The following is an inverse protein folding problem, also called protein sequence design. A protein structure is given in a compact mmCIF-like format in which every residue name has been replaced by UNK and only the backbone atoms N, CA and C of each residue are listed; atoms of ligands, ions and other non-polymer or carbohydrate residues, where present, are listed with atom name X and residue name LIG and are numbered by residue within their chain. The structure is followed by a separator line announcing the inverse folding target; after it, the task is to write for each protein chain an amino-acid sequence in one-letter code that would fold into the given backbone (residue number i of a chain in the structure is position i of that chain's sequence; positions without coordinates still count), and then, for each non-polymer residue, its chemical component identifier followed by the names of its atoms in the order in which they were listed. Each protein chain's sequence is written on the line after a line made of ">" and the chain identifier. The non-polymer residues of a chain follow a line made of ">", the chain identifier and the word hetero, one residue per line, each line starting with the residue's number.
data_IF_320292270668
#
_entry.id   IF_320292270668
#
_cell.length_a   1.000
_cell.length_b   1.000
_cell.length_c   1.000
_cell.angle_alpha   90.00
_cell.angle_beta   90.00
_cell.angle_gamma   90.00
#
_symmetry.space_group_name_H-M   'P 1'
#
loop_
_entity.id
_entity.type
_entity.pdbx_description
1 polymer ?
#
# COMPACT_ATOMS: atom_id res chain seq x y z
N UNK A 1 -25.18 24.03 -14.09
CA UNK A 1 -23.20 24.00 -13.85
C UNK A 1 -22.85 23.16 -15.02
N UNK A 2 -21.31 23.71 -15.19
CA UNK A 2 -20.37 23.36 -15.80
C UNK A 2 -20.09 22.38 -15.66
N UNK A 3 -19.84 20.81 -15.51
CA UNK A 3 -18.75 19.32 -15.08
C UNK A 3 -17.44 19.98 -15.56
N UNK A 4 -16.40 19.16 -14.65
CA UNK A 4 -15.12 19.04 -15.29
C UNK A 4 -15.10 17.63 -15.51
N UNK A 5 -14.85 16.95 -17.00
CA UNK A 5 -14.83 15.78 -17.41
C UNK A 5 -13.59 15.53 -17.75
N UNK A 6 -13.20 14.29 -17.46
CA UNK A 6 -11.88 13.87 -18.49
C UNK A 6 -11.54 12.21 -18.00
N UNK A 7 -11.44 11.45 -19.03
CA UNK A 7 -11.01 10.04 -18.68
C UNK A 7 -10.00 9.45 -18.39
N UNK A 8 -9.78 8.83 -17.76
CA UNK A 8 -8.99 7.97 -16.90
C UNK A 8 -8.46 6.77 -17.70
N UNK A 9 -9.49 5.81 -18.41
CA UNK A 9 -9.25 4.84 -19.46
C UNK A 9 -8.85 5.33 -20.11
N UNK A 10 -8.29 6.03 -20.64
CA UNK A 10 -7.27 6.34 -21.59
C UNK A 10 -5.82 6.54 -21.36
N UNK A 11 -5.92 6.19 -20.59
CA UNK A 11 -4.56 6.39 -19.80
C UNK A 11 -4.44 4.74 -19.13
N UNK A 12 -4.85 3.50 -19.30
CA UNK A 12 -5.37 2.29 -18.18
C UNK A 12 -5.67 2.44 -16.75
N UNK A 13 -5.67 3.62 -16.87
CA UNK A 13 -6.11 3.72 -15.32
C UNK A 13 -7.46 3.26 -14.80
N UNK A 14 -7.11 2.54 -13.89
CA UNK A 14 -8.74 1.86 -13.19
C UNK A 14 -9.56 2.53 -12.49
N UNK A 15 -10.86 3.51 -12.57
CA UNK A 15 -11.07 3.76 -11.56
C UNK A 15 -12.79 3.72 -11.37
N UNK A 16 -13.77 3.22 -10.33
CA UNK A 16 -15.18 3.25 -10.11
C UNK A 16 -15.91 3.62 -11.05
N UNK A 17 -16.72 2.80 -11.78
CA UNK A 17 -17.88 3.01 -12.58
C UNK A 17 -18.57 4.45 -12.36
N UNK A 18 -18.98 5.43 -13.10
CA UNK A 18 -19.36 6.83 -13.12
C UNK A 18 -18.07 7.66 -11.69
N UNK A 19 -16.76 7.01 -11.99
CA UNK A 19 -15.82 8.07 -10.70
C UNK A 19 -16.83 8.05 -9.71
N UNK A 20 -17.68 6.99 -8.85
CA UNK A 20 -17.67 6.99 -7.39
C UNK A 20 -16.72 6.99 -6.50
N UNK A 21 -16.45 7.47 -5.33
CA UNK A 21 -15.63 7.43 -4.26
C UNK A 21 -15.79 5.95 -3.70
N UNK A 22 -16.68 5.51 -3.52
CA UNK A 22 -16.84 3.67 -3.38
C UNK A 22 -17.77 3.23 -4.34
N UNK A 23 -16.95 2.15 -4.76
CA UNK A 23 -17.48 1.04 -6.17
C UNK A 23 -16.65 -0.11 -5.74
N UNK A 24 -16.82 -0.83 -7.42
CA UNK A 24 -16.47 -1.87 -8.01
C UNK A 24 -15.03 -2.42 -7.83
N UNK A 25 -14.30 -1.49 -8.08
CA UNK A 25 -13.08 -1.36 -8.20
C UNK A 25 -12.05 -1.14 -7.02
N UNK A 26 -12.39 -0.21 -6.47
CA UNK A 26 -11.84 0.18 -4.69
C UNK A 26 -12.74 1.06 -3.67
N UNK A 27 -13.10 0.43 -2.49
CA UNK A 27 -13.97 1.15 -1.69
C UNK A 27 -12.70 1.74 -0.28
N UNK A 28 -12.85 2.45 0.02
CA UNK A 28 -12.55 2.60 1.14
C UNK A 28 -13.04 3.47 2.88
N UNK A 29 -12.48 2.40 3.44
CA UNK A 29 -13.37 2.58 4.89
C UNK A 29 -12.31 3.71 5.55
N UNK A 30 -12.53 5.10 5.71
CA UNK A 30 -12.77 6.02 6.90
C UNK A 30 -12.72 6.09 8.01
N UNK A 31 -11.97 6.18 9.13
CA UNK A 31 -12.41 6.29 10.19
C UNK A 31 -13.39 5.78 11.05
N UNK A 32 -14.87 7.14 10.46
CA UNK A 32 -16.01 7.24 10.80
C UNK A 32 -17.10 6.06 10.11
N UNK A 33 -16.39 5.25 9.34
CA UNK A 33 -17.36 4.59 8.11
C UNK A 33 -17.52 3.02 8.36
N UNK A 34 -16.46 2.65 9.39
CA UNK A 34 -16.61 1.27 10.02
C UNK A 34 -16.50 0.69 10.64
N UNK A 35 -17.79 0.28 11.41
CA UNK A 35 -18.07 0.49 13.06
C UNK A 35 -17.50 0.99 13.70
N UNK A 36 -17.46 0.30 15.31
CA UNK A 36 -17.10 1.60 16.50
C UNK A 36 -15.77 1.73 16.78
N UNK A 37 -14.71 1.74 16.00
CA UNK A 37 -13.23 1.88 16.53
C UNK A 37 -13.27 2.58 17.77
N UNK A 38 -12.41 2.27 18.84
CA UNK A 38 -12.27 3.25 19.87
C UNK A 38 -10.78 4.34 19.34
N UNK A 39 -11.10 4.94 20.38
CA UNK A 39 -10.78 6.81 19.70
C UNK A 39 -10.27 7.62 20.89
N UNK A 40 -9.27 8.16 21.20
CA UNK A 40 -9.37 9.43 21.95
C UNK A 40 -9.29 11.05 21.08
N UNK A 41 -10.04 11.83 21.26
CA UNK A 41 -10.25 13.29 20.04
C UNK A 41 -8.92 13.92 20.93
N UNK A 42 -8.13 14.04 19.70
CA UNK A 42 -7.32 14.81 19.74
C UNK A 42 -6.37 15.86 20.79
N UNK A 43 -7.73 16.95 20.58
CA UNK A 43 -7.58 18.35 20.93
C UNK A 43 -8.42 18.55 22.86
N UNK A 44 -9.02 17.12 23.27
CA UNK A 44 -9.98 17.32 23.82
C UNK A 44 -9.85 16.12 25.11
N UNK A 45 -8.88 15.17 24.34
CA UNK A 45 -8.78 13.93 25.33
C UNK A 45 -9.90 13.82 25.38
N UNK A 46 -11.14 13.26 24.75
CA UNK A 46 -12.63 13.01 24.71
C UNK A 46 -12.47 11.41 24.86
N UNK A 47 -12.74 10.62 25.49
CA UNK A 47 -12.87 9.28 25.00
C UNK A 47 -13.98 8.75 24.30
N UNK A 48 -14.09 8.67 22.85
CA UNK A 48 -14.85 7.80 22.06
C UNK A 48 -14.89 6.32 21.93
N UNK A 49 -16.19 5.75 21.89
CA UNK A 49 -16.11 4.23 21.66
C UNK A 49 -15.49 3.91 23.19
N UNK A 50 -14.90 4.29 24.31
CA UNK A 50 -13.98 3.53 25.36
C UNK A 50 -12.79 4.31 24.71
N UNK A 51 -12.08 5.13 23.64
CA UNK A 51 -10.73 5.01 24.13
C UNK A 51 -9.88 4.53 23.63
N UNK A 52 -9.78 3.43 24.14
CA UNK A 52 -8.64 2.46 24.06
C UNK A 52 -8.95 0.86 24.02
N UNK A 53 -8.19 0.30 23.60
CA UNK A 53 -9.04 -1.17 22.70
C UNK A 53 -9.46 -2.07 23.89
N UNK A 54 -8.77 -1.84 24.85
CA UNK A 54 -8.60 -2.96 25.79
C UNK A 54 -9.83 -2.30 26.74
N UNK A 55 -10.64 -1.26 26.90
CA UNK A 55 -11.64 -0.45 27.35
C UNK A 55 -13.36 -0.92 26.44
N UNK A 56 -13.06 -1.16 25.35
CA UNK A 56 -13.99 -0.70 24.45
C UNK A 56 -14.45 -2.39 24.12
N UNK A 57 -15.80 -1.70 23.52
CA UNK A 57 -17.08 -3.27 23.35
C UNK A 57 -16.73 -3.71 21.65
N UNK A 58 -16.11 -4.57 21.71
CA UNK A 58 -15.59 -5.27 20.40
C UNK A 58 -16.86 -5.79 19.56
N UNK A 59 -17.32 -6.01 20.41
CA UNK A 59 -18.89 -6.88 19.87
C UNK A 59 -19.80 -5.99 19.03
N UNK A 60 -20.33 -4.68 20.04
CA UNK A 60 -21.28 -3.63 18.98
C UNK A 60 -20.18 -3.11 18.13
N UNK A 61 -18.56 -3.06 18.38
CA UNK A 61 -18.14 -2.85 16.93
C UNK A 61 -18.24 -3.66 15.66
N UNK A 62 -18.10 -4.95 15.98
CA UNK A 62 -18.20 -6.19 14.75
C UNK A 62 -19.71 -5.57 14.40
N UNK A 63 -21.00 -5.57 15.06
CA UNK A 63 -21.95 -5.30 14.76
C UNK A 63 -22.66 -4.19 13.85
N UNK A 64 -21.75 -2.85 14.55
CA UNK A 64 -22.08 -1.76 13.38
C UNK A 64 -21.40 -1.85 12.11
N UNK A 65 -20.21 -2.65 12.30
CA UNK A 65 -19.15 -2.97 10.88
C UNK A 65 -19.81 -3.57 10.09
N UNK A 66 -20.43 -4.38 10.65
CA UNK A 66 -21.74 -5.60 9.75
C UNK A 66 -22.25 -4.71 8.99
N UNK A 67 -23.28 -4.12 9.08
CA UNK A 67 -23.86 -2.74 8.83
C UNK A 67 -23.45 -1.87 7.97
N UNK A 68 -22.20 -1.32 8.19
CA UNK A 68 -21.11 -0.28 7.51
C UNK A 68 -21.30 -1.28 6.34
N UNK A 69 -20.89 -2.60 6.49
CA UNK A 69 -19.71 -3.36 5.13
C UNK A 69 -21.02 -3.61 4.35
N UNK A 70 -22.47 -3.94 4.83
CA UNK A 70 -23.46 -4.45 3.82
C UNK A 70 -24.04 -2.97 2.80
N UNK A 71 -23.79 -1.95 3.77
CA UNK A 71 -24.81 -0.25 3.23
C UNK A 71 -23.18 -0.21 1.83
N UNK A 72 -22.25 0.17 2.22
CA UNK A 72 -20.99 0.61 1.19
C UNK A 72 -20.31 -0.37 0.51
N UNK A 73 -20.91 -2.08 0.83
CA UNK A 73 -20.42 -2.79 -0.52
C UNK A 73 -21.10 -3.75 -0.37
N UNK A 74 -22.54 -3.08 -1.43
CA UNK A 74 -23.94 -3.85 -1.47
C UNK A 74 -23.58 -5.43 -2.02
N UNK A 75 -22.80 -5.51 -2.94
CA UNK A 75 -22.27 -7.00 -3.80
C UNK A 75 -21.57 -7.83 -2.67
N UNK A 76 -22.17 -8.83 -2.67
CA UNK A 76 -21.39 -10.15 -1.83
C UNK A 76 -20.15 -10.51 -2.70
N UNK A 77 -19.94 -10.47 -3.68
CA UNK A 77 -19.29 -11.24 -4.78
C UNK A 77 -17.59 -9.81 -4.98
N UNK A 78 -18.01 -8.87 -4.53
CA UNK A 78 -17.32 -7.69 -4.25
C UNK A 78 -15.58 -8.17 -5.03
N UNK A 79 -14.80 -7.49 -5.87
CA UNK A 79 -13.17 -8.21 -5.78
C UNK A 79 -12.64 -7.22 -5.84
N UNK A 80 -13.10 -5.92 -5.56
CA UNK A 80 -11.93 -4.83 -5.88
C UNK A 80 -11.08 -4.94 -4.10
N UNK A 81 -10.30 -3.30 -4.44
CA UNK A 81 -9.73 -3.04 -3.03
C UNK A 81 -10.45 -2.72 -1.92
N UNK A 82 -10.52 -3.66 -0.50
CA UNK A 82 -11.30 -2.85 0.44
C UNK A 82 -10.41 -2.33 1.60
N UNK A 83 -10.03 -1.08 1.57
CA UNK A 83 -8.72 -0.15 2.14
C UNK A 83 -9.58 0.34 3.74
N UNK A 84 -9.09 -0.47 4.64
CA UNK A 84 -9.57 0.11 5.71
C UNK A 84 -8.36 1.56 6.28
N UNK A 85 -8.93 2.48 6.43
CA UNK A 85 -8.25 4.05 6.78
C UNK A 85 -8.27 4.08 8.37
N UNK A 86 -8.11 3.13 9.03
CA UNK A 86 -7.42 3.23 10.55
C UNK A 86 -6.64 4.29 11.10
N UNK A 87 -6.17 5.08 11.35
CA UNK A 87 -5.22 6.31 12.10
C UNK A 87 -4.65 6.53 13.26
N UNK A 88 -6.10 6.19 14.10
CA UNK A 88 -5.92 6.96 15.98
C UNK A 88 -4.36 6.47 16.35
N UNK A 89 -4.58 4.95 16.58
CA UNK A 89 -3.43 4.54 17.32
C UNK A 89 -3.27 3.29 16.25
N UNK A 90 -1.49 2.76 17.21
CA UNK A 90 -0.82 2.24 16.48
C UNK A 90 -1.14 0.65 16.73
N UNK A 91 -0.91 -0.59 16.77
CA UNK A 91 -1.33 -1.64 17.22
C UNK A 91 0.15 -2.33 17.98
N UNK A 92 1.46 -2.06 17.67
CA UNK A 92 2.45 -1.80 18.62
C UNK A 92 2.86 -0.51 19.63
N UNK A 93 2.80 -0.75 20.99
CA UNK A 93 2.94 -0.20 21.98
C UNK A 93 4.15 1.16 21.21
N UNK A 94 5.71 0.69 21.57
CA UNK A 94 6.16 1.76 21.16
C UNK A 94 5.65 2.21 19.52
N UNK A 95 5.06 2.14 18.89
CA UNK A 95 4.65 3.36 17.50
C UNK A 95 3.71 4.00 18.21
N UNK A 96 3.13 4.21 19.34
CA UNK A 96 2.09 5.59 20.28
C UNK A 96 3.15 6.55 20.54
N UNK A 97 4.05 7.01 19.72
CA UNK A 97 4.69 8.30 19.96
C UNK A 97 3.88 9.56 20.29
N UNK A 98 4.44 10.59 20.19
CA UNK A 98 3.99 12.13 20.50
C UNK A 98 2.39 11.91 20.71
N UNK A 99 1.59 12.64 19.74
CA UNK A 99 0.41 13.05 19.68
C UNK A 99 -0.54 11.42 20.18
N UNK A 100 0.20 10.30 20.03
CA UNK A 100 -0.26 9.14 20.67
C UNK A 100 -0.13 8.60 21.84
N UNK A 101 1.00 8.97 22.57
CA UNK A 101 1.34 8.75 23.91
C UNK A 101 0.14 8.82 24.44
N UNK A 102 -0.83 9.43 24.48
CA UNK A 102 -1.78 9.81 25.23
C UNK A 102 -2.52 7.96 25.25
N UNK A 103 -2.69 7.01 24.29
CA UNK A 103 -3.30 6.11 24.32
C UNK A 103 -2.14 4.91 25.10
N UNK A 104 -1.14 5.53 25.40
CA UNK A 104 -0.49 4.39 26.37
C UNK A 104 -0.40 5.22 28.04
N UNK A 105 -0.39 6.41 28.13
CA UNK A 105 -0.59 6.92 29.15
C UNK A 105 -2.23 6.73 29.73
N UNK A 106 -3.36 6.60 28.96
CA UNK A 106 -5.00 6.12 29.29
C UNK A 106 -4.47 4.60 29.55
N UNK A 107 -3.69 3.57 29.21
CA UNK A 107 -3.94 2.31 29.26
C UNK A 107 -2.98 2.29 30.47
N UNK A 108 -1.85 2.88 31.04
CA UNK A 108 -0.77 2.96 32.17
C UNK A 108 -2.42 3.35 33.53
N UNK A 109 -3.01 4.04 33.47
CA UNK A 109 -3.82 5.03 34.01
C UNK A 109 -5.79 3.79 34.24
N UNK A 110 -5.46 3.40 33.64
CA UNK A 110 -6.82 2.15 33.94
C UNK A 110 -5.95 0.66 34.25
N UNK A 111 -4.86 0.79 34.05
CA UNK A 111 -3.76 -0.10 35.25
C UNK A 111 -3.94 -0.43 36.34
N UNK A 112 -3.62 1.59 37.03
CA UNK A 112 -3.30 2.58 38.57
C UNK A 112 -4.81 1.97 38.95
N UNK A 113 -5.99 1.93 38.52
CA UNK A 113 -7.47 1.91 38.77
C UNK A 113 -7.87 0.68 39.02
N UNK A 114 -7.40 -0.20 38.28
CA UNK A 114 -7.90 -1.89 38.06
C UNK A 114 -6.85 -2.57 39.09
N UNK A 115 -5.69 -2.03 39.45
CA UNK A 115 -4.69 -2.62 40.28
C UNK A 115 -3.46 -1.70 41.29
N UNK A 116 -4.64 -1.26 41.94
CA UNK A 116 -3.80 -0.24 42.59
C UNK A 116 -2.84 -0.70 43.90
N UNK A 117 -2.28 -1.73 43.65
CA UNK A 117 -1.48 -2.54 44.49
C UNK A 117 0.27 -2.92 43.70
N UNK A 118 0.28 -2.62 42.41
CA UNK A 118 1.42 -3.51 41.43
C UNK A 118 2.35 -1.99 41.38
N UNK A 119 3.45 -2.37 40.97
CA UNK A 119 4.34 -1.17 41.13
C UNK A 119 4.36 -0.06 39.47
N UNK A 120 5.05 0.92 39.75
CA UNK A 120 4.71 1.51 38.34
C UNK A 120 5.55 0.90 37.49
N UNK A 121 6.50 0.08 37.27
CA UNK A 121 7.32 -0.91 36.40
C UNK A 121 6.34 -1.46 36.18
N UNK A 122 5.70 -2.64 36.68
CA UNK A 122 4.66 -3.43 36.47
C UNK A 122 3.49 -2.69 35.68
N UNK A 123 3.25 -1.47 35.99
CA UNK A 123 2.12 -0.71 35.68
C UNK A 123 1.98 -0.67 33.44
N UNK A 124 3.15 -0.36 33.58
CA UNK A 124 3.47 0.22 31.74
C UNK A 124 3.73 -1.24 31.26
N UNK A 125 4.43 -2.33 31.37
CA UNK A 125 4.11 -3.35 31.40
C UNK A 125 3.16 -4.43 31.35
N UNK A 126 2.31 -4.19 32.27
CA UNK A 126 0.67 -4.99 31.90
C UNK A 126 -0.01 -3.66 31.25
N UNK A 127 -0.03 -2.91 30.97
CA UNK A 127 -0.60 -1.61 30.05
C UNK A 127 -0.19 -1.72 28.49
N UNK A 128 1.13 -2.01 28.48
CA UNK A 128 1.73 -2.79 27.19
C UNK A 128 1.00 -3.78 26.72
N UNK A 129 1.04 -5.05 27.72
CA UNK A 129 0.45 -6.23 26.99
C UNK A 129 -1.00 -6.37 27.08
N UNK A 130 -2.00 -5.43 27.55
CA UNK A 130 -3.14 -5.40 27.48
C UNK A 130 -3.90 -4.39 26.14
N UNK A 131 -3.08 -3.57 25.94
CA UNK A 131 -3.03 -2.85 25.05
C UNK A 131 -2.82 -3.31 23.49
N UNK A 132 -1.57 -3.72 23.54
CA UNK A 132 -1.27 -4.78 22.10
C UNK A 132 -2.17 -6.21 21.96
N UNK A 133 -2.85 -6.46 23.05
CA UNK A 133 -3.60 -7.89 22.94
C UNK A 133 -4.45 -7.57 22.08
N UNK A 134 -5.05 -6.44 22.81
CA UNK A 134 -6.68 -5.87 22.72
C UNK A 134 -6.56 -5.46 20.91
N UNK A 135 -5.41 -4.39 20.70
CA UNK A 135 -4.91 -3.75 19.62
C UNK A 135 -5.29 -4.68 18.34
N UNK A 136 -4.56 -6.20 18.59
CA UNK A 136 -4.29 -7.43 17.66
C UNK A 136 -6.08 -7.90 17.25
N UNK A 137 -6.55 -7.63 18.44
CA UNK A 137 -7.92 -8.39 18.42
C UNK A 137 -8.66 -7.39 17.45
N UNK A 138 -8.99 -6.40 17.92
CA UNK A 138 -9.76 -5.29 17.50
C UNK A 138 -9.13 -5.43 15.67
N UNK A 139 -7.69 -5.74 15.01
CA UNK A 139 -7.10 -5.20 13.95
C UNK A 139 -7.93 -6.76 13.51
N UNK A 140 -7.42 -7.58 13.83
CA UNK A 140 -7.39 -8.93 13.30
C UNK A 140 -9.06 -9.67 12.92
N UNK A 141 -9.60 -8.91 13.69
CA UNK A 141 -11.28 -9.60 13.69
C UNK A 141 -12.01 -8.48 13.07
N UNK A 142 -11.72 -7.21 12.70
CA UNK A 142 -12.44 -6.42 11.74
C UNK A 142 -12.10 -7.25 10.39
N UNK A 143 -10.60 -7.28 10.02
CA UNK A 143 -10.12 -7.82 9.17
C UNK A 143 -10.59 -9.27 8.60
N UNK A 144 -10.61 -9.99 9.49
CA UNK A 144 -11.78 -11.40 9.56
C UNK A 144 -13.04 -11.35 9.08
N UNK A 145 -14.10 -10.40 9.91
CA UNK A 145 -15.54 -10.00 9.43
C UNK A 145 -15.28 -9.27 7.83
N UNK A 146 -14.24 -8.53 7.33
CA UNK A 146 -14.84 -7.75 6.26
C UNK A 146 -14.49 -9.26 5.00
N UNK A 147 -13.53 -10.18 5.20
CA UNK A 147 -13.03 -11.09 4.25
C UNK A 147 -14.07 -12.29 4.55
N UNK A 148 -14.97 -12.61 5.62
CA UNK A 148 -15.83 -13.31 5.82
C UNK A 148 -17.34 -13.02 5.13
N UNK A 149 -17.28 -11.15 4.88
CA UNK A 149 -18.74 -10.69 4.39
C UNK A 149 -18.59 -10.50 2.63
N UNK A 150 -16.98 -10.42 1.92
CA UNK A 150 -17.10 -10.29 1.11
C UNK A 150 -15.56 -10.81 0.55
N UNK A 151 -15.47 -12.33 0.74
CA UNK A 151 -14.35 -13.19 0.29
C UNK A 151 -13.45 -13.04 -0.42
N UNK A 152 -14.16 -12.46 -1.70
CA UNK A 152 -13.27 -12.20 -2.89
C UNK A 152 -12.57 -11.04 -2.75
N UNK A 153 -12.90 -10.10 -1.96
CA UNK A 153 -12.21 -8.38 -2.07
C UNK A 153 -11.06 -9.05 -1.62
N UNK A 154 -9.96 -7.48 -1.74
CA UNK A 154 -8.72 -7.65 -1.47
C UNK A 154 -8.78 -6.81 -0.41
N UNK A 155 -8.48 -7.12 0.85
CA UNK A 155 -8.84 -6.10 1.94
C UNK A 155 -7.26 -6.35 2.72
N UNK A 156 -7.31 -4.82 3.13
CA UNK A 156 -6.00 -4.01 3.84
C UNK A 156 -6.02 -3.09 4.59
N UNK A 157 -5.56 -2.69 5.19
CA UNK A 157 -5.19 -1.80 6.43
C UNK A 157 -3.99 -0.38 5.45
N UNK A 158 -4.49 0.62 5.06
CA UNK A 158 -3.92 1.62 4.90
C UNK A 158 -2.68 2.03 5.71
N UNK A 159 -1.44 2.32 5.14
CA UNK A 159 -0.09 2.45 5.86
C UNK A 159 0.71 1.23 6.35
N UNK A 160 0.00 -0.27 6.45
CA UNK A 160 0.61 -1.17 6.78
C UNK A 160 1.15 -2.12 5.64
N UNK A 161 2.31 -2.59 5.70
CA UNK A 161 3.60 -1.88 7.10
C UNK A 161 3.99 -0.08 6.72
N UNK A 162 4.62 -0.12 7.79
CA UNK A 162 4.81 1.58 7.75
C UNK A 162 6.14 1.06 8.00
N UNK A 163 7.99 1.64 7.30
CA UNK A 163 8.80 1.61 7.25
C UNK A 163 9.42 2.83 8.39
N UNK A 164 8.41 3.73 8.75
CA UNK A 164 9.19 4.67 9.48
C UNK A 164 10.96 5.51 9.33
N UNK A 165 10.81 5.13 7.81
CA UNK A 165 12.06 6.14 7.01
C UNK A 165 12.20 7.17 6.63
N UNK A 166 10.76 7.69 6.90
CA UNK A 166 11.07 9.22 6.66
C UNK A 166 11.71 10.31 7.11
N UNK A 167 12.34 11.17 6.76
CA UNK A 167 13.39 12.33 7.52
C UNK A 167 12.19 13.02 8.33
N UNK A 168 12.84 13.44 9.35
CA UNK A 168 11.74 14.40 10.35
C UNK A 168 11.33 15.85 9.74
N UNK A 169 11.75 16.26 8.20
CA UNK A 169 11.19 17.36 7.56
C UNK A 169 11.00 16.58 6.21
N UNK A 170 9.82 16.12 5.89
CA UNK A 170 9.06 16.40 4.64
C UNK A 170 9.00 17.72 4.33
N UNK A 171 10.33 17.93 3.63
CA UNK A 171 10.07 19.54 2.36
C UNK A 171 8.93 19.02 1.33
N UNK A 172 7.81 18.97 1.49
CA UNK A 172 7.09 19.35 0.49
C UNK A 172 7.24 20.70 -0.35
N UNK A 173 7.17 20.87 -1.70
CA UNK A 173 7.86 22.07 -2.44
C UNK A 173 6.25 22.89 -2.24
N UNK A 174 6.54 23.99 -2.10
CA UNK A 174 5.70 25.16 -1.51
C UNK A 174 5.26 25.95 -3.35
N UNK A 175 3.86 24.45 -3.83
CA UNK A 175 3.16 25.17 -4.88
C UNK A 175 2.47 24.29 -5.70
N UNK A 176 0.72 24.38 -5.82
CA UNK A 176 -0.41 24.06 -6.17
C UNK A 176 -0.53 22.45 -5.39
N UNK A 177 -1.44 21.98 -5.94
CA UNK A 177 -1.99 20.97 -5.17
C UNK A 177 -1.49 19.39 -6.29
N UNK A 178 -0.67 19.59 -7.60
CA UNK A 178 -0.19 18.70 -8.21
C UNK A 178 0.94 19.05 -8.85
N UNK A 179 2.23 19.07 -7.52
CA UNK A 179 3.72 19.28 -7.78
C UNK A 179 4.62 18.11 -7.59
N UNK A 180 3.75 16.64 -7.99
CA UNK A 180 4.68 15.54 -8.40
C UNK A 180 5.10 15.70 -10.10
N UNK A 181 6.02 15.65 -9.89
CA UNK A 181 6.88 15.98 -11.41
C UNK A 181 7.64 14.50 -11.95
N UNK A 182 7.45 14.52 -13.49
CA UNK A 182 7.67 13.25 -13.95
C UNK A 182 9.51 12.34 -13.11
N UNK A 183 10.20 13.32 -12.58
CA UNK A 183 11.11 13.13 -12.05
C UNK A 183 10.56 11.59 -10.49
N UNK A 184 9.48 13.00 -9.65
CA UNK A 184 9.19 11.99 -8.74
C UNK A 184 7.86 10.96 -9.04
N UNK A 185 7.52 11.03 -10.17
CA UNK A 185 6.74 9.57 -10.57
C UNK A 185 7.87 8.45 -10.82
N UNK A 186 9.01 8.61 -11.70
CA UNK A 186 10.34 7.92 -11.62
C UNK A 186 10.60 7.14 -10.50
N UNK A 187 11.05 7.95 -9.06
CA UNK A 187 11.12 8.02 -8.16
C UNK A 187 10.42 7.12 -7.33
N UNK A 188 9.30 7.22 -7.50
CA UNK A 188 8.00 5.99 -6.31
C UNK A 188 7.27 5.62 -7.40
N UNK A 189 6.48 5.63 -8.37
CA UNK A 189 5.58 4.86 -8.87
C UNK A 189 6.56 3.56 -9.69
N UNK A 190 7.32 4.46 -10.76
CA UNK A 190 8.08 3.21 -11.44
C UNK A 190 9.23 2.67 -10.63
N UNK A 191 9.22 2.59 -9.35
CA UNK A 191 10.38 2.20 -8.30
C UNK A 191 9.45 1.07 -8.06
N UNK A 192 8.19 1.49 -7.12
CA UNK A 192 7.01 0.60 -7.07
C UNK A 192 6.71 -0.59 -7.91
N UNK A 193 6.86 -0.23 -9.01
CA UNK A 193 6.84 -0.85 -10.44
C UNK A 193 7.99 -1.98 -10.69
N UNK A 194 8.88 -1.25 -10.01
CA UNK A 194 10.17 -2.01 -10.50
C UNK A 194 10.49 -3.03 -9.35
N UNK A 195 10.01 -2.97 -8.38
CA UNK A 195 9.93 -4.15 -7.11
C UNK A 195 9.22 -5.32 -7.44
N UNK A 196 8.14 -4.85 -8.44
CA UNK A 196 7.21 -5.72 -8.88
C UNK A 196 5.42 -6.01 -7.95
N UNK A 197 5.35 -4.81 -7.67
CA UNK A 197 4.02 -4.55 -6.66
C UNK A 197 3.27 -5.04 -7.93
N UNK A 198 1.72 -5.44 -7.38
CA UNK A 198 0.22 -5.12 -7.67
C UNK A 198 -0.21 -3.70 -8.65
N UNK A 199 0.26 -2.94 -8.52
CA UNK A 199 -0.16 -1.62 -8.82
C UNK A 199 0.01 -0.48 -7.82
N UNK A 200 -0.62 0.75 -7.57
CA UNK A 200 -0.46 1.68 -7.14
C UNK A 200 -2.01 2.22 -6.40
N UNK A 201 -2.62 3.27 -5.69
CA UNK A 201 -3.63 3.64 -5.30
C UNK A 201 -3.35 4.39 -5.45
N UNK A 202 -3.87 6.08 -6.32
CA UNK A 202 -3.73 7.13 -6.32
C UNK A 202 -4.80 7.68 -5.58
N UNK A 203 -4.53 8.86 -4.58
CA UNK A 203 -5.55 9.24 -3.56
C UNK A 203 -5.45 10.49 -3.56
N UNK A 204 -6.27 11.49 -3.77
CA UNK A 204 -6.47 13.14 -3.55
C UNK A 204 -7.48 13.13 -2.33
N UNK A 205 -7.28 14.51 -1.71
CA UNK A 205 -8.32 14.88 -0.90
C UNK A 205 -9.07 15.55 -1.08
N UNK A 206 -10.26 15.67 -0.33
CA UNK A 206 -11.67 16.34 -0.93
C UNK A 206 -11.37 18.35 -0.92
N UNK A 207 -10.85 18.54 0.09
CA UNK A 207 -9.99 19.25 -0.49
C UNK A 207 -9.00 19.70 -1.69
N UNK A 208 -8.27 18.85 -2.24
CA UNK A 208 -7.71 19.09 -3.87
C UNK A 208 -8.84 19.51 -5.27
N UNK A 209 -9.87 19.11 -4.44
CA UNK A 209 -11.31 19.19 -5.82
C UNK A 209 -12.30 19.73 -4.98
N UNK A 210 -11.74 20.64 -4.27
CA UNK A 210 -13.35 21.43 -3.82
C UNK A 210 -13.33 22.70 -4.37
N UNK A 211 -13.07 23.02 -5.96
CA UNK A 211 -13.28 24.27 -6.27
C UNK A 211 -13.33 23.83 -7.98
N UNK A 212 -13.98 24.75 -8.55
CA UNK A 212 -13.81 24.34 -10.37
C UNK A 212 -12.45 24.82 -10.99
N UNK A 213 -11.58 25.53 -10.66
CA UNK A 213 -10.54 25.49 -11.05
C UNK A 213 -9.47 24.64 -10.33
N UNK A 214 -9.49 23.95 -9.44
CA UNK A 214 -8.74 23.16 -8.76
C UNK A 214 -9.26 22.02 -9.45
N UNK A 215 -10.29 21.57 -9.68
CA UNK A 215 -10.58 20.58 -10.71
C UNK A 215 -10.36 20.85 -12.34
N UNK A 216 -10.27 21.56 -12.89
CA UNK A 216 -9.52 21.92 -14.03
C UNK A 216 -7.81 21.46 -14.01
N UNK A 217 -7.30 22.15 -12.88
CA UNK A 217 -6.31 21.97 -12.85
C UNK A 217 -5.38 20.55 -12.81
N UNK A 218 -6.33 19.81 -11.88
CA UNK A 218 -6.66 18.28 -11.71
C UNK A 218 -6.40 17.70 -13.12
N UNK A 219 -7.47 18.12 -13.86
CA UNK A 219 -7.41 17.89 -15.47
C UNK A 219 -6.30 17.96 -16.42
N UNK A 220 -6.06 18.99 -16.07
CA UNK A 220 -4.69 19.67 -16.95
C UNK A 220 -3.41 18.69 -16.31
N UNK A 221 -3.15 18.67 -14.93
CA UNK A 221 -2.34 18.09 -14.77
C UNK A 221 -2.28 15.95 -15.35
N UNK A 222 -3.23 15.30 -15.06
CA UNK A 222 -3.34 14.40 -15.77
C UNK A 222 -3.76 13.95 -16.81
N UNK A 223 -4.12 15.00 -17.94
CA UNK A 223 -4.11 15.29 -19.04
C UNK A 223 -2.52 14.91 -20.35
N UNK A 224 -1.95 16.14 -19.34
CA UNK A 224 -0.74 16.97 -20.21
C UNK A 224 0.31 15.84 -19.29
N UNK A 225 0.78 15.27 -18.16
CA UNK A 225 1.51 14.85 -17.00
C UNK A 225 1.70 13.27 -16.20
N UNK A 226 0.53 13.19 -15.79
CA UNK A 226 0.41 12.25 -14.89
C UNK A 226 -0.21 10.55 -15.66
N UNK A 227 -1.14 11.13 -17.00
CA UNK A 227 -1.78 9.76 -17.34
C UNK A 227 -0.72 9.30 -18.28
N UNK A 228 0.12 10.33 -19.91
CA UNK A 228 0.96 10.25 -20.31
C UNK A 228 1.71 9.06 -19.82
N UNK A 229 2.47 9.61 -18.70
CA UNK A 229 3.49 8.39 -17.48
C UNK A 229 2.91 7.40 -17.30
N UNK A 230 1.51 7.47 -16.68
CA UNK A 230 1.33 6.42 -16.33
C UNK A 230 0.94 4.80 -17.36
N UNK A 231 0.27 5.53 -18.66
CA UNK A 231 0.01 5.02 -19.85
C UNK A 231 1.71 4.54 -20.31
N UNK A 232 2.06 4.81 -20.56
CA UNK A 232 4.02 4.51 -21.18
C UNK A 232 4.47 3.07 -20.08
N UNK A 233 4.53 3.53 -18.60
CA UNK A 233 4.40 2.38 -17.83
C UNK A 233 4.25 1.01 -17.71
N UNK A 234 2.95 1.59 -17.86
CA UNK A 234 2.24 0.37 -17.60
C UNK A 234 2.41 -0.41 -19.32
N UNK A 235 2.39 -0.05 -20.25
CA UNK A 235 3.13 -0.34 -21.69
C UNK A 235 4.40 -0.84 -21.41
N UNK A 236 5.43 -0.46 -20.83
CA UNK A 236 6.93 -1.06 -19.95
C UNK A 236 6.44 -2.22 -19.19
N UNK A 237 5.96 -2.31 -17.97
CA UNK A 237 5.47 -3.70 -17.35
C UNK A 237 4.75 -4.75 -18.27
N UNK A 238 3.64 -4.53 -19.08
CA UNK A 238 2.98 -5.70 -20.19
C UNK A 238 4.42 -6.10 -20.94
N UNK A 239 5.21 -5.10 -21.64
CA UNK A 239 6.07 -5.65 -22.32
C UNK A 239 7.13 -6.42 -21.76
N UNK A 240 7.25 -5.96 -20.58
CA UNK A 240 8.41 -6.49 -19.76
C UNK A 240 7.97 -8.26 -19.16
N UNK A 241 6.59 -8.24 -18.84
CA UNK A 241 5.66 -9.08 -18.66
C UNK A 241 5.89 -10.67 -19.72
N UNK A 242 5.59 -10.07 -20.71
CA UNK A 242 5.64 -10.81 -21.98
C UNK A 242 6.86 -11.55 -22.56
N UNK A 243 8.26 -10.37 -22.34
CA UNK A 243 9.26 -10.70 -22.83
C UNK A 243 10.50 -11.84 -22.36
N UNK A 244 9.88 -11.36 -20.83
CA UNK A 244 10.74 -11.72 -20.06
C UNK A 244 10.44 -13.03 -19.40
N UNK A 245 8.97 -12.71 -18.74
CA UNK A 245 8.16 -13.20 -17.80
C UNK A 245 6.95 -14.41 -18.30
N UNK A 246 7.27 -14.90 -19.68
CA UNK A 246 6.31 -15.80 -20.25
C UNK A 246 5.11 -15.38 -20.47
N UNK A 247 4.65 -13.88 -20.33
CA UNK A 247 3.42 -12.88 -19.80
C UNK A 247 2.69 -13.66 -18.76
N UNK A 248 3.17 -14.32 -17.86
CA UNK A 248 3.24 -15.49 -16.69
C UNK A 248 3.81 -14.46 -15.54
N UNK A 249 3.82 -13.39 -15.28
CA UNK A 249 4.65 -12.86 -14.13
C UNK A 249 5.18 -11.66 -14.16
N UNK A 250 5.20 -10.91 -12.76
CA UNK A 250 5.69 -9.11 -13.28
C UNK A 250 7.29 -9.42 -13.04
N UNK A 251 7.88 -8.42 -14.02
CA UNK A 251 9.06 -7.83 -14.15
C UNK A 251 9.56 -7.67 -12.60
N UNK A 252 10.61 -7.79 -12.18
CA UNK A 252 11.37 -7.31 -11.01
C UNK A 252 12.82 -7.12 -11.42
N UNK A 253 12.72 -5.68 -11.00
CA UNK A 253 14.24 -5.35 -10.87
C UNK A 253 15.34 -5.75 -10.15
N UNK A 254 16.53 -6.45 -10.42
CA UNK A 254 17.44 -6.71 -9.43
C UNK A 254 18.53 -5.54 -9.13
N UNK A 255 18.25 -4.88 -7.95
CA UNK A 255 19.02 -3.86 -7.09
C UNK A 255 20.60 -4.32 -6.77
N UNK A 256 21.50 -4.16 -6.93
CA UNK A 256 22.93 -4.04 -6.05
C UNK A 256 22.39 -4.33 -4.77
N UNK A 257 22.73 -5.83 -4.61
CA UNK A 257 22.86 -5.74 -2.86
C UNK A 257 24.13 -5.19 -2.28
N UNK A 258 24.01 -4.36 -1.33
CA UNK A 258 24.95 -3.32 -0.98
C UNK A 258 26.02 -4.70 -0.29
N UNK A 259 27.41 -4.31 -0.32
CA UNK A 259 28.45 -5.58 -0.66
C UNK A 259 28.62 -5.59 1.32
N UNK A 260 29.23 -6.69 1.94
CA UNK A 260 29.06 -7.33 3.01
C UNK A 260 29.50 -6.15 4.00
N UNK A 261 30.37 -5.58 4.11
CA UNK A 261 30.84 -4.13 4.35
C UNK A 261 29.47 -3.19 4.75
N UNK A 262 29.03 -2.56 3.90
CA UNK A 262 27.97 -2.31 3.86
C UNK A 262 26.55 -2.62 4.99
N UNK A 263 26.77 -3.97 4.42
CA UNK A 263 25.83 -4.73 5.54
C UNK A 263 26.07 -4.80 6.82
N UNK A 264 27.60 -4.98 7.20
CA UNK A 264 27.55 -4.45 8.74
C UNK A 264 27.58 -3.41 9.07
N UNK A 265 27.34 -2.57 8.68
CA UNK A 265 27.40 -1.11 8.99
C UNK A 265 25.83 -0.63 9.45
N UNK A 266 24.99 -1.32 8.33
CA UNK A 266 23.35 -1.25 8.91
C UNK A 266 22.78 -2.17 9.79
N UNK A 267 23.41 -3.21 10.39
CA UNK A 267 23.43 -4.03 11.74
C UNK A 267 22.73 -3.72 12.65
N UNK A 268 23.18 -1.88 12.71
CA UNK A 268 23.23 -1.27 14.02
C UNK A 268 21.55 -0.52 14.02
N UNK A 269 20.37 -1.09 13.47
CA UNK A 269 19.23 -0.49 13.12
C UNK A 269 19.11 -2.49 12.74
N UNK A 270 17.70 -2.88 14.03
CA UNK A 270 17.35 -4.40 14.18
C UNK A 270 17.04 -5.28 12.60
N UNK A 271 17.33 -6.47 12.63
CA UNK A 271 17.22 -7.32 12.08
C UNK A 271 15.56 -7.54 11.32
N UNK A 272 15.15 -6.85 10.10
CA UNK A 272 14.04 -7.42 9.53
C UNK A 272 14.03 -8.42 8.84
N UNK A 273 14.87 -9.20 8.53
CA UNK A 273 15.32 -10.35 8.18
C UNK A 273 14.49 -11.92 8.43
N UNK A 274 14.06 -11.33 9.96
CA UNK A 274 13.23 -12.72 10.27
C UNK A 274 11.73 -12.43 10.15
N UNK A 275 11.38 -11.37 9.83
CA UNK A 275 9.69 -11.66 9.37
C UNK A 275 9.31 -11.92 8.37
N UNK A 276 10.83 -11.69 7.28
CA UNK A 276 10.02 -12.23 5.67
C UNK A 276 10.54 -13.95 5.67
N UNK A 277 11.85 -14.39 6.24
CA UNK A 277 11.88 -16.15 6.13
C UNK A 277 10.86 -16.71 6.32
N UNK A 278 10.01 -16.34 7.40
CA UNK A 278 8.46 -17.62 7.90
C UNK A 278 7.49 -17.45 7.00
N UNK A 279 7.72 -16.37 6.05
CA UNK A 279 6.43 -16.71 4.97
C UNK A 279 7.01 -17.18 3.80
N UNK A 280 8.61 -17.17 3.04
CA UNK A 280 8.93 -18.03 1.94
C UNK A 280 9.49 -19.18 1.97
N UNK A 281 9.47 -20.01 3.44
CA UNK A 281 9.90 -21.24 3.24
C UNK A 281 8.91 -22.24 3.15
N UNK A 282 8.59 -22.18 1.64
CA UNK A 282 7.81 -23.66 1.42
C UNK A 282 9.00 -24.26 0.20
N UNK A 283 9.72 -25.28 0.47
CA UNK A 283 10.40 -25.90 -0.44
C UNK A 283 10.86 -25.10 -1.85
N UNK A 284 12.42 -25.99 -1.85
CA UNK A 284 13.41 -25.23 -2.84
C UNK A 284 14.55 -26.75 -3.20
N UNK A 285 14.68 -26.23 -4.69
CA UNK A 285 15.41 -27.46 -5.55
C UNK A 285 15.16 -26.72 -7.23
N UNK A 286 16.35 -26.01 -7.67
CA UNK A 286 17.55 -26.63 -7.88
C UNK A 286 17.16 -27.69 -9.47
N UNK A 287 17.96 -27.37 -10.76
CA UNK A 287 19.14 -26.62 -11.13
C UNK A 287 18.87 -25.80 -12.78
N UNK A 288 20.04 -24.68 -12.83
CA UNK A 288 20.23 -24.34 -14.15
C UNK A 288 20.03 -24.80 -15.36
N UNK A 289 20.48 -24.06 -16.40
CA UNK A 289 20.66 -24.24 -18.05
C UNK A 289 20.73 -23.05 -19.19
N UNK A 290 21.75 -22.06 -18.94
CA UNK A 290 22.40 -21.78 -20.18
C UNK A 290 21.41 -20.80 -21.27
N UNK A 291 21.62 -19.40 -21.93
CA UNK A 291 21.89 -18.97 -22.78
C UNK A 291 21.19 -18.88 -24.52
N UNK A 292 21.26 -18.23 -25.34
CA UNK A 292 21.28 -16.70 -25.30
C UNK A 292 21.09 -16.44 -26.71
N UNK A 293 20.68 -15.14 -27.47
CA UNK A 293 20.93 -14.07 -28.30
C UNK A 293 19.79 -14.38 -29.12
N UNK A 294 19.16 -13.75 -30.35
CA UNK A 294 19.64 -12.08 -30.54
C UNK A 294 18.85 -11.23 -31.73
N UNK A 295 18.48 -9.76 -32.25
CA UNK A 295 17.90 -9.68 -33.39
C UNK A 295 17.44 -8.10 -33.21
N UNK A 296 17.83 -7.08 -33.74
CA UNK A 296 16.82 -5.83 -33.91
C UNK A 296 15.81 -5.98 -35.36
N UNK A 297 15.24 -4.80 -36.06
CA UNK A 297 14.81 -3.59 -35.82
C UNK A 297 13.42 -3.22 -36.53
N UNK A 298 12.55 -2.12 -36.30
CA UNK A 298 13.01 -0.90 -36.37
C UNK A 298 12.08 -0.07 -35.76
N UNK A 299 11.89 1.38 -35.96
CA UNK A 299 11.34 2.69 -35.57
C UNK A 299 10.71 3.51 -36.59
N UNK A 300 9.67 3.85 -36.18
CA UNK A 300 8.90 5.29 -36.59
C UNK A 300 7.74 5.51 -35.88
N UNK A 301 8.07 6.94 -35.53
CA UNK A 301 8.63 8.37 -35.22
C UNK A 301 8.01 9.49 -34.27
N UNK A 302 8.34 9.80 -33.20
CA UNK A 302 7.86 11.16 -32.13
C UNK A 302 9.13 11.63 -31.78
N UNK A 303 8.62 13.26 -32.01
CA UNK A 303 9.50 14.26 -31.64
C UNK A 303 10.90 14.31 -30.56
N UNK A 304 11.61 14.39 -31.11
CA UNK A 304 13.51 14.55 -30.87
C UNK A 304 13.66 14.26 -29.67
N UNK A 305 13.15 15.88 -28.80
CA UNK A 305 13.71 16.33 -27.78
C UNK A 305 12.89 15.69 -26.48
N UNK A 306 11.86 15.74 -26.70
CA UNK A 306 10.92 14.59 -25.15
C UNK A 306 11.13 13.36 -25.57
N UNK A 307 11.48 13.08 -26.62
CA UNK A 307 11.66 11.07 -27.04
C UNK A 307 12.92 10.66 -26.62
N UNK A 308 14.05 11.56 -26.65
CA UNK A 308 15.88 11.20 -26.57
C UNK A 308 15.39 10.70 -25.18
N UNK A 309 14.47 11.28 -23.72
CA UNK A 309 14.90 10.44 -22.68
C UNK A 309 14.55 9.16 -22.78
N UNK A 310 13.65 9.06 -23.30
CA UNK A 310 12.27 8.00 -23.14
C UNK A 310 12.83 7.27 -24.05
N UNK A 311 13.46 6.85 -25.26
CA UNK A 311 13.77 6.19 -26.40
C UNK A 311 14.79 5.69 -26.93
N UNK A 312 15.97 6.35 -25.54
CA UNK A 312 17.21 5.45 -25.50
C UNK A 312 17.05 3.85 -24.22
N UNK A 313 15.81 4.04 -24.03
CA UNK A 313 15.39 2.89 -22.95
C UNK A 313 15.63 3.08 -22.03
N UNK A 314 15.09 2.40 -20.90
CA UNK A 314 15.05 1.50 -20.74
C UNK A 314 16.01 0.36 -20.09
N UNK A 315 17.35 1.27 -19.80
CA UNK A 315 18.25 0.53 -18.78
C UNK A 315 17.63 0.77 -17.50
N UNK A 316 16.76 0.18 -16.90
CA UNK A 316 16.29 0.22 -15.64
C UNK A 316 17.41 1.04 -14.64
N UNK A 317 16.77 2.50 -14.28
CA UNK A 317 17.55 2.98 -13.44
C UNK A 317 18.79 3.06 -13.45
N UNK A 318 19.41 3.87 -14.01
CA UNK A 318 20.95 3.70 -13.74
C UNK A 318 21.81 3.25 -12.88
N UNK A 319 22.18 2.20 -12.71
CA UNK A 319 22.62 1.34 -11.23
C UNK A 319 22.18 0.22 -11.06
N UNK A 320 21.13 -0.73 -12.40
CA UNK A 320 19.94 -1.62 -11.97
C UNK A 320 20.83 -2.95 -12.96
N UNK A 321 21.52 -3.67 -12.68
CA UNK A 321 22.21 -5.35 -13.40
C UNK A 321 20.92 -6.16 -13.52
N UNK A 322 20.09 -6.57 -14.50
CA UNK A 322 19.47 -7.44 -14.50
C UNK A 322 17.79 -7.12 -14.20
N UNK A 323 16.68 -8.20 -14.69
CA UNK A 323 15.33 -8.48 -14.61
C UNK A 323 15.06 -9.66 -13.94
N UNK A 324 14.49 -10.09 -12.76
CA UNK A 324 13.82 -11.34 -12.31
C UNK A 324 12.30 -11.12 -12.60
N UNK A 325 11.72 -12.38 -12.98
CA UNK A 325 10.50 -12.75 -12.61
C UNK A 325 9.58 -12.94 -11.59
N UNK A 326 8.79 -12.93 -11.11
CA UNK A 326 7.72 -12.58 -9.42
C UNK A 326 6.39 -13.27 -10.69
N UNK A 327 6.37 -14.43 -10.90
CA UNK A 327 5.10 -15.49 -11.36
C UNK A 327 4.02 -15.50 -10.86
N UNK A 328 3.05 -15.35 -11.51
CA UNK A 328 1.54 -15.35 -11.33
C UNK A 328 1.29 -16.63 -10.47
N UNK A 329 0.44 -16.45 -9.21
CA UNK A 329 -0.24 -18.24 -9.28
C UNK A 329 -0.33 -19.05 -10.05
N UNK A 330 -0.14 -20.10 -10.41
CA UNK A 330 -0.47 -21.41 -11.41
C UNK A 330 1.07 -21.53 -12.09
N UNK A 331 2.19 -20.47 -12.14
CA UNK A 331 3.23 -20.47 -12.54
C UNK A 331 4.67 -20.61 -11.86
N UNK A 332 5.63 -20.95 -12.52
CA UNK A 332 7.24 -21.12 -11.99
C UNK A 332 8.06 -21.32 -13.28
N UNK A 333 9.18 -21.21 -12.64
CA UNK A 333 10.32 -21.18 -13.06
C UNK A 333 10.99 -19.36 -13.19
N UNK A 334 12.58 -19.44 -13.67
CA UNK A 334 12.77 -18.35 -13.77
C UNK A 334 12.14 -16.83 -14.63
N UNK A 335 11.84 -17.72 -15.97
CA UNK A 335 10.66 -16.82 -16.89
C UNK A 335 9.13 -16.99 -16.74
N UNK A 336 9.02 -18.08 -16.04
CA UNK A 336 7.24 -18.39 -15.34
C UNK A 336 6.59 -18.96 -16.46
N UNK A 337 7.29 -19.87 -17.31
CA UNK A 337 6.89 -20.22 -18.36
C UNK A 337 6.49 -21.95 -18.24
N UNK A 338 6.73 -22.78 -16.70
CA UNK A 338 6.06 -24.17 -16.17
C UNK A 338 4.43 -23.60 -15.46
N UNK A 339 3.86 -24.09 -16.09
CA UNK A 339 2.80 -24.19 -15.30
C UNK A 339 2.96 -25.44 -14.42
N UNK A 340 2.12 -25.29 -12.65
CA UNK A 340 2.44 -25.76 -11.88
C UNK A 340 1.40 -26.66 -11.66
N UNK A 341 0.08 -26.63 -12.29
CA UNK A 341 -0.87 -27.24 -12.62
C UNK A 341 -0.41 -28.84 -12.61
N UNK A 342 -0.24 -29.96 -12.23
CA UNK A 342 -0.05 -31.28 -13.04
C UNK A 342 -0.94 -31.48 -13.85
N UNK A 343 -1.24 -31.53 -14.94
CA UNK A 343 -2.04 -32.43 -15.71
C UNK A 343 -2.71 -34.00 -15.35
N UNK A 344 -4.21 -33.71 -14.66
CA UNK A 344 -4.48 -34.96 -14.41
C UNK A 344 -5.33 -36.18 -15.06
#
# INVERSE_FOLDING_TARGET
>A
MMTVEFSLDEYDIVSNPGQEWNGTYVTIFYEKNLGLYPKIHEQTGQDINGGIPQRADIDAHLAKATDDIYRLIPDADYQGLGVIDFKPWRPLWKRNLESKSIYRTKSEDLVRQTSPHVSEHEVTSMAKVAFEGAARAWMGDTLSLVKTLRPRGSWGFYLFPDCYNSPSEIQLREGSSYDCTETDMVSTIQEAAGQGSAGVVIWGASADVSSKENCLSLRDYVTTIFGPFAKEMMKQAAECSRRECSNNGRCVTAYERPSLDAQRKTKRFGNVDQGIQRVVQTTQESLEGATSQGQQSNKQFLSSEHATWFSEGLQYLTGRQGTSCRCYPGWAGERCSVSTHKES
#
